data_IF_268187834705
#
_entry.id   IF_268187834705
#
_cell.length_a   1.000
_cell.length_b   1.000
_cell.length_c   1.000
_cell.angle_alpha   90.00
_cell.angle_beta   90.00
_cell.angle_gamma   90.00
#
_symmetry.space_group_name_H-M   'P 1'
#
loop_
_entity.id
_entity.type
_entity.pdbx_description
1 polymer ?
#
# COMPACT_ATOMS: atom_id res chain seq x y z
N UNK A 1 -5.79 -19.93 -20.96
CA UNK A 1 -6.45 -18.86 -20.09
C UNK A 1 -7.19 -18.50 -21.38
N UNK A 2 -8.42 -16.98 -21.23
CA UNK A 2 -9.13 -16.28 -22.03
C UNK A 2 -8.19 -14.68 -22.54
N UNK A 3 -8.69 -14.35 -23.10
CA UNK A 3 -8.68 -13.36 -23.58
C UNK A 3 -8.44 -12.00 -22.71
N UNK A 4 -9.19 -12.13 -21.53
CA UNK A 4 -8.98 -11.44 -20.67
C UNK A 4 -7.78 -11.26 -19.74
N UNK A 5 -7.09 -12.72 -19.63
CA UNK A 5 -6.72 -13.11 -18.96
C UNK A 5 -4.91 -12.67 -19.64
N UNK A 6 -4.72 -13.19 -20.69
CA UNK A 6 -3.82 -12.76 -21.73
C UNK A 6 -3.63 -11.02 -21.84
N UNK A 7 -4.32 -10.58 -21.16
CA UNK A 7 -3.87 -8.91 -21.38
C UNK A 7 -3.62 -8.75 -20.06
N UNK A 8 -4.78 -9.18 -18.87
CA UNK A 8 -3.98 -9.24 -17.41
C UNK A 8 -2.86 -9.51 -17.34
N UNK A 9 -1.84 -10.44 -17.93
CA UNK A 9 -1.00 -11.21 -18.07
C UNK A 9 -0.02 -9.93 -18.45
N UNK A 10 -0.21 -9.56 -19.63
CA UNK A 10 0.58 -8.69 -20.47
C UNK A 10 0.70 -7.37 -19.97
N UNK A 11 -0.22 -6.76 -18.64
CA UNK A 11 -0.35 -5.69 -18.17
C UNK A 11 0.80 -5.96 -16.75
N UNK A 12 0.65 -6.76 -16.43
CA UNK A 12 1.76 -7.45 -15.27
C UNK A 12 3.13 -7.40 -15.28
N UNK A 13 3.31 -8.44 -16.63
CA UNK A 13 4.54 -7.80 -16.93
C UNK A 13 4.83 -6.45 -17.03
N UNK A 14 4.40 -5.48 -17.79
CA UNK A 14 4.56 -4.15 -17.89
C UNK A 14 4.59 -3.75 -16.62
N UNK A 15 4.06 -3.94 -15.61
CA UNK A 15 3.94 -3.68 -14.42
C UNK A 15 5.49 -4.26 -13.57
N UNK A 16 5.79 -5.49 -13.83
CA UNK A 16 7.06 -5.82 -13.30
C UNK A 16 8.09 -5.30 -13.77
N UNK A 17 7.95 -5.17 -15.08
CA UNK A 17 9.50 -4.02 -15.77
C UNK A 17 9.42 -2.69 -14.73
N UNK A 18 8.37 -2.26 -14.85
CA UNK A 18 8.74 -0.61 -13.74
C UNK A 18 8.86 -0.84 -12.26
N UNK A 19 8.19 -2.58 -11.88
CA UNK A 19 8.54 -2.43 -10.69
C UNK A 19 10.39 -2.68 -10.27
N UNK A 20 11.16 -3.64 -11.54
CA UNK A 20 12.70 -3.16 -11.96
C UNK A 20 13.23 -2.36 -11.90
N UNK A 21 12.85 -1.47 -12.60
CA UNK A 21 13.70 -0.63 -12.98
C UNK A 21 14.63 0.21 -12.12
N UNK A 22 15.60 0.55 -12.59
CA UNK A 22 16.45 1.45 -11.83
C UNK A 22 16.57 2.38 -11.53
N UNK A 23 16.41 3.32 -10.23
CA UNK A 23 16.49 4.57 -10.42
C UNK A 23 17.03 5.01 -11.29
N UNK A 24 16.48 6.55 -12.24
CA UNK A 24 17.28 6.89 -13.04
C UNK A 24 18.11 7.91 -12.39
N UNK A 25 19.20 8.26 -12.91
CA UNK A 25 20.53 9.39 -12.24
C UNK A 25 20.16 10.89 -12.56
N UNK A 26 19.14 11.35 -13.67
CA UNK A 26 18.81 12.51 -13.96
C UNK A 26 17.99 13.35 -12.29
N UNK A 27 17.66 12.17 -11.61
CA UNK A 27 16.81 12.48 -10.42
C UNK A 27 17.89 13.37 -9.27
N UNK A 28 18.89 13.75 -9.79
CA UNK A 28 19.80 14.27 -8.68
C UNK A 28 19.11 15.59 -8.36
N UNK A 29 18.53 15.84 -9.30
CA UNK A 29 18.58 17.45 -8.67
C UNK A 29 16.75 17.33 -8.14
N UNK A 30 16.07 16.43 -8.65
CA UNK A 30 14.40 16.31 -7.79
C UNK A 30 15.01 15.92 -6.57
N UNK A 31 16.04 15.05 -6.05
CA UNK A 31 16.58 14.35 -4.93
C UNK A 31 16.81 15.26 -4.11
N UNK A 32 17.33 17.18 -4.56
CA UNK A 32 18.15 17.66 -3.74
C UNK A 32 16.91 18.52 -3.24
N UNK A 33 15.68 18.73 -3.65
CA UNK A 33 14.32 19.31 -3.66
C UNK A 33 13.58 18.21 -2.29
N UNK A 34 14.14 16.94 -2.62
CA UNK A 34 13.17 15.55 -1.75
C UNK A 34 13.76 15.80 -0.61
N UNK A 35 15.10 15.68 -0.71
CA UNK A 35 15.91 15.68 0.26
C UNK A 35 16.01 16.90 1.10
N UNK A 36 15.67 18.51 0.88
CA UNK A 36 15.43 19.15 1.77
C UNK A 36 13.94 19.40 2.15
N UNK A 37 12.89 19.18 1.28
CA UNK A 37 11.65 18.59 1.69
C UNK A 37 12.04 17.92 2.98
N UNK A 38 12.17 16.77 3.24
CA UNK A 38 12.34 15.87 4.58
C UNK A 38 13.17 16.41 5.35
N UNK A 39 14.20 17.15 5.30
CA UNK A 39 14.79 17.42 6.05
C UNK A 39 14.42 19.09 6.29
N UNK A 40 13.21 19.57 6.41
CA UNK A 40 12.12 20.95 5.81
C UNK A 40 10.78 20.46 6.93
N UNK A 41 10.74 19.16 6.79
CA UNK A 41 9.63 18.78 7.41
C UNK A 41 10.09 18.94 9.01
N UNK A 42 8.98 19.26 9.82
CA UNK A 42 8.41 19.65 11.46
C UNK A 42 8.55 18.57 12.01
N UNK A 43 9.65 18.39 12.97
CA UNK A 43 9.72 16.68 13.79
C UNK A 43 8.65 16.22 14.22
N UNK A 44 7.71 16.97 14.98
CA UNK A 44 5.96 16.85 15.44
C UNK A 44 5.08 16.34 13.80
N UNK A 45 5.58 16.59 12.77
CA UNK A 45 4.68 15.99 11.61
C UNK A 45 5.72 14.47 11.21
N UNK A 46 6.82 14.44 10.99
CA UNK A 46 7.72 13.28 11.54
C UNK A 46 6.93 12.35 12.43
N UNK A 47 6.64 12.77 13.54
CA UNK A 47 6.83 11.95 14.53
C UNK A 47 5.26 10.92 14.34
N UNK A 48 4.11 12.27 13.90
CA UNK A 48 2.70 11.90 13.75
C UNK A 48 2.36 10.69 13.04
N UNK A 49 3.28 10.81 11.28
CA UNK A 49 3.93 9.75 10.51
C UNK A 49 4.16 8.62 11.38
N UNK A 50 5.51 8.50 11.86
CA UNK A 50 5.91 7.38 12.60
C UNK A 50 4.91 6.71 13.33
N UNK A 51 4.76 7.13 14.29
CA UNK A 51 3.33 6.84 15.25
C UNK A 51 2.14 6.16 14.70
N UNK A 52 2.03 6.69 13.22
CA UNK A 52 0.68 6.06 12.66
C UNK A 52 0.79 4.59 12.06
N UNK A 53 2.04 5.04 11.40
CA UNK A 53 2.82 3.40 10.74
C UNK A 53 3.24 2.68 11.79
N UNK A 54 3.62 2.82 13.15
CA UNK A 54 3.79 2.29 13.38
C UNK A 54 2.73 1.15 14.32
N UNK A 55 1.61 2.10 14.71
CA UNK A 55 0.04 1.72 15.26
C UNK A 55 -0.42 0.89 14.22
N UNK A 56 -0.54 1.25 13.07
CA UNK A 56 -0.95 0.75 11.91
C UNK A 56 -0.74 -0.43 11.40
N UNK A 57 0.92 -0.77 11.45
CA UNK A 57 1.56 -2.04 11.43
C UNK A 57 1.22 -3.23 12.64
N UNK A 58 1.42 -2.56 13.74
CA UNK A 58 0.88 -3.47 14.68
C UNK A 58 -0.29 -4.27 14.69
N UNK A 59 -1.53 -3.12 14.18
CA UNK A 59 -3.05 -3.49 14.35
C UNK A 59 -3.03 -4.42 13.30
N UNK A 60 -2.61 -4.48 12.10
CA UNK A 60 -2.64 -5.13 11.08
C UNK A 60 -2.18 -6.64 11.29
N UNK A 61 -0.90 -6.81 12.19
CA UNK A 61 -0.55 -7.49 12.16
C UNK A 61 -1.40 -8.84 13.78
N UNK A 62 -1.62 -7.53 14.42
CA UNK A 62 -2.10 -8.42 15.76
C UNK A 62 -3.93 -8.47 15.81
N UNK A 63 -4.65 -7.46 15.23
CA UNK A 63 -6.23 -7.24 15.21
C UNK A 63 -6.82 -7.30 14.15
N UNK A 64 -6.94 -7.83 12.93
CA UNK A 64 -7.24 -7.73 11.90
C UNK A 64 -8.55 -9.16 11.48
N UNK A 65 -8.60 -10.04 12.82
CA UNK A 65 -8.93 -11.45 12.32
C UNK A 65 -10.74 -11.00 12.47
N UNK A 66 -10.64 -9.36 12.67
CA UNK A 66 -12.69 -8.83 13.08
C UNK A 66 -13.12 -8.21 12.26
N UNK A 67 -12.68 -8.49 10.94
CA UNK A 67 -13.24 -6.88 10.24
C UNK A 67 -12.67 -7.94 8.40
N UNK A 68 -12.20 -9.09 8.42
CA UNK A 68 -12.34 -9.60 6.92
C UNK A 68 -13.01 -10.19 6.47
N UNK A 69 -13.10 -9.79 5.78
CA UNK A 69 -14.31 -10.66 4.33
C UNK A 69 -13.82 -12.02 3.90
N UNK A 70 -14.54 -13.33 3.89
CA UNK A 70 -14.05 -14.20 3.74
C UNK A 70 -13.49 -14.39 1.90
N UNK A 71 -12.55 -14.92 1.82
CA UNK A 71 -11.73 -15.04 0.47
C UNK A 71 -13.02 -15.50 -0.35
N UNK A 72 -12.59 -15.11 -1.77
CA UNK A 72 -13.98 -15.09 -2.68
C UNK A 72 -13.22 -16.65 -3.51
N UNK A 73 -14.20 -17.74 -3.59
CA UNK A 73 -14.10 -18.65 -4.09
C UNK A 73 -14.50 -19.11 -5.38
N UNK A 74 -14.06 -19.93 -6.64
CA UNK A 74 -14.75 -20.54 -7.62
C UNK A 74 -15.14 -19.37 -8.82
N UNK A 75 -14.82 -18.04 -8.58
CA UNK A 75 -14.76 -16.69 -9.22
C UNK A 75 -13.62 -16.77 -10.68
N UNK A 76 -14.04 -16.10 -11.85
CA UNK A 76 -12.94 -16.26 -12.54
C UNK A 76 -12.34 -14.66 -12.38
N UNK A 77 -11.08 -14.27 -13.18
CA UNK A 77 -10.52 -13.75 -12.83
C UNK A 77 -10.74 -12.21 -13.15
N UNK A 78 -11.83 -12.40 -14.08
CA UNK A 78 -12.54 -11.19 -14.88
C UNK A 78 -13.31 -10.37 -13.86
N UNK A 79 -14.56 -11.70 -13.60
CA UNK A 79 -15.31 -11.05 -12.28
C UNK A 79 -14.44 -10.25 -10.92
N UNK A 80 -13.70 -11.12 -10.49
CA UNK A 80 -12.80 -10.70 -9.31
C UNK A 80 -12.11 -9.18 -9.41
N UNK A 81 -11.73 -9.18 -10.77
CA UNK A 81 -11.70 -7.37 -11.32
C UNK A 81 -12.65 -6.77 -11.51
N UNK A 82 -13.64 -7.09 -12.05
CA UNK A 82 -14.81 -5.66 -11.70
C UNK A 82 -14.89 -5.53 -10.45
N UNK A 83 -15.00 -6.86 -10.11
CA UNK A 83 -15.42 -6.32 -8.01
C UNK A 83 -14.04 -5.46 -7.41
N UNK A 84 -12.63 -5.64 -7.92
CA UNK A 84 -11.80 -5.05 -7.54
C UNK A 84 -11.61 -3.42 -7.94
N UNK A 85 -12.30 -3.13 -8.86
CA UNK A 85 -12.90 -1.97 -9.86
C UNK A 85 -14.18 -1.28 -9.17
N UNK A 86 -14.75 -1.74 -8.44
CA UNK A 86 -15.57 -1.53 -7.85
C UNK A 86 -15.36 -0.93 -6.55
N UNK A 87 -14.57 -1.71 -6.27
CA UNK A 87 -14.20 -1.55 -4.51
C UNK A 87 -12.83 -0.49 -4.65
N UNK A 88 -12.28 0.26 -5.38
CA UNK A 88 -11.39 1.24 -5.57
C UNK A 88 -12.16 2.56 -5.45
N UNK A 89 -13.32 2.17 -6.29
CA UNK A 89 -14.35 3.12 -6.06
C UNK A 89 -14.69 3.96 -5.50
N UNK A 90 -15.03 2.65 -4.51
CA UNK A 90 -15.94 2.74 -2.89
C UNK A 90 -14.89 3.79 -1.87
N UNK A 91 -13.88 3.43 -2.17
CA UNK A 91 -12.60 3.73 -1.32
C UNK A 91 -12.41 5.23 -1.50
N UNK A 92 -11.94 5.14 -3.32
CA UNK A 92 -12.10 6.88 -3.78
C UNK A 92 -12.58 7.72 -3.14
N UNK A 93 -13.96 7.70 -3.27
CA UNK A 93 -14.81 8.31 -2.68
C UNK A 93 -14.89 8.65 -1.29
N UNK A 94 -14.79 7.30 -0.46
CA UNK A 94 -14.27 7.53 1.19
C UNK A 94 -13.00 8.16 1.44
N UNK A 95 -11.84 8.25 0.92
CA UNK A 95 -11.01 9.20 1.19
C UNK A 95 -11.23 10.83 0.74
N UNK A 96 -11.85 11.04 -0.29
CA UNK A 96 -12.09 12.10 -0.59
C UNK A 96 -12.79 12.79 0.35
N UNK A 97 -13.81 11.96 1.05
CA UNK A 97 -14.52 12.73 2.08
C UNK A 97 -14.05 12.83 3.14
N UNK A 98 -13.26 11.96 3.73
CA UNK A 98 -12.10 12.12 4.65
C UNK A 98 -11.71 13.25 4.88
N UNK A 99 -11.03 14.27 3.28
CA UNK A 99 -10.10 15.01 3.38
C UNK A 99 -11.24 16.25 3.26
N UNK A 100 -12.49 16.35 2.96
CA UNK A 100 -13.56 17.31 2.93
C UNK A 100 -14.10 18.18 3.99
N UNK A 101 -13.90 17.84 5.02
CA UNK A 101 -14.68 17.84 6.07
C UNK A 101 -13.27 19.21 7.53
N UNK A 102 -12.15 19.53 6.75
CA UNK A 102 -11.49 20.33 7.54
C UNK A 102 -10.65 21.83 6.61
N UNK A 103 -11.93 22.01 5.94
CA UNK A 103 -11.70 22.79 4.77
C UNK A 103 -10.69 24.59 5.14
N UNK A 104 -9.59 24.69 4.77
CA UNK A 104 -9.02 25.39 4.46
C UNK A 104 -8.13 25.82 6.31
N UNK A 105 -8.25 24.99 6.78
CA UNK A 105 -7.17 25.10 7.79
C UNK A 105 -5.85 24.83 8.05
N UNK A 106 -5.16 24.39 7.03
CA UNK A 106 -4.10 23.82 6.80
C UNK A 106 -3.48 22.75 7.32
N UNK A 107 -2.01 22.46 6.83
CA UNK A 107 -1.47 20.69 7.24
C UNK A 107 -1.66 20.39 8.48
N UNK A 108 -1.69 20.97 9.27
CA UNK A 108 -1.69 20.40 10.82
C UNK A 108 -2.95 20.00 11.26
N UNK A 109 -4.13 20.24 10.45
CA UNK A 109 -5.20 19.65 10.62
C UNK A 109 -5.79 18.58 9.47
N UNK A 110 -4.97 18.68 8.84
CA UNK A 110 -5.08 17.86 7.66
C UNK A 110 -4.03 16.50 8.66
N UNK A 111 -3.28 16.21 8.91
CA UNK A 111 -2.29 15.54 9.86
C UNK A 111 -3.45 14.55 10.85
N UNK A 112 -4.77 15.43 11.53
CA UNK A 112 -5.73 14.64 12.63
C UNK A 112 -5.91 13.37 11.94
N UNK A 113 -6.51 13.59 10.54
CA UNK A 113 -6.85 12.53 9.67
C UNK A 113 -6.15 11.20 8.69
N UNK A 114 -4.80 11.15 8.91
CA UNK A 114 -3.57 10.68 8.44
C UNK A 114 -3.54 8.94 8.76
N UNK A 115 -4.11 8.99 10.24
CA UNK A 115 -4.60 7.57 10.62
C UNK A 115 -5.28 6.82 10.04
N UNK A 116 -6.48 7.81 9.58
CA UNK A 116 -7.63 7.12 9.14
C UNK A 116 -7.19 6.89 7.53
N UNK A 117 -6.96 7.95 6.90
CA UNK A 117 -6.21 7.76 5.84
C UNK A 117 -5.42 6.28 5.39
N UNK A 118 -4.59 6.12 6.43
CA UNK A 118 -3.86 5.02 6.55
C UNK A 118 -4.44 3.56 6.53
N UNK A 119 -5.44 3.66 7.43
CA UNK A 119 -6.55 2.68 8.09
C UNK A 119 -7.21 2.77 6.75
N UNK A 120 -8.07 2.80 6.10
CA UNK A 120 -8.68 2.87 4.62
C UNK A 120 -8.09 2.28 3.40
N UNK A 121 -6.68 2.22 3.65
CA UNK A 121 -5.99 1.95 2.65
C UNK A 121 -5.21 0.32 2.88
N UNK A 122 -5.41 0.24 4.16
CA UNK A 122 -5.08 -1.08 4.36
C UNK A 122 -6.39 -2.02 4.55
N UNK A 123 -7.57 -0.86 4.87
CA UNK A 123 -8.80 -2.50 4.50
C UNK A 123 -9.06 -2.47 3.03
N UNK A 124 -9.18 -1.21 2.08
CA UNK A 124 -8.95 -2.00 0.93
C UNK A 124 -7.87 -2.85 0.40
N UNK A 125 -6.93 -2.83 0.82
CA UNK A 125 -6.20 -3.73 0.61
C UNK A 125 -6.55 -4.98 1.13
N UNK A 126 -7.28 -5.01 2.13
CA UNK A 126 -7.81 -6.84 2.68
C UNK A 126 -9.40 -7.19 2.07
N UNK A 127 -10.01 -6.08 1.73
CA UNK A 127 -11.33 -6.80 0.42
C UNK A 127 -10.23 -6.54 -0.79
N UNK A 128 -8.93 -6.70 -1.51
CA UNK A 128 -8.59 -6.68 -2.64
C UNK A 128 -8.04 -8.22 -2.57
N UNK A 129 -7.26 -8.34 -1.35
CA UNK A 129 -7.22 -9.85 -1.27
C UNK A 129 -7.72 -10.89 -0.68
N UNK A 130 -9.38 -10.43 -0.11
CA UNK A 130 -10.30 -11.70 -0.01
C UNK A 130 -10.97 -11.61 -1.54
N UNK A 131 -10.68 -10.79 -2.55
CA UNK A 131 -11.87 -10.77 -3.83
C UNK A 131 -10.51 -11.69 -4.83
N UNK A 132 -9.42 -11.40 -4.70
CA UNK A 132 -8.56 -12.62 -5.34
C UNK A 132 -8.28 -13.98 -4.39
N UNK A 133 -9.35 -14.31 -3.38
CA UNK A 133 -9.40 -15.46 -3.11
C UNK A 133 -8.00 -15.94 -1.84
N UNK A 134 -7.46 -14.45 -1.05
CA UNK A 134 -6.67 -14.81 -0.09
C UNK A 134 -7.28 -14.59 1.16
N UNK A 135 -6.97 -15.33 1.86
CA UNK A 135 -7.71 -15.23 3.73
C UNK A 135 -6.71 -14.32 4.60
N UNK A 136 -7.01 -13.30 4.17
CA UNK A 136 -6.80 -12.22 5.45
C UNK A 136 -6.30 -12.56 7.38
N UNK A 137 -6.97 -13.55 7.37
CA UNK A 137 -6.98 -14.20 9.03
C UNK A 137 -5.83 -14.88 8.88
N UNK A 138 -5.15 -15.22 7.51
CA UNK A 138 -3.42 -15.60 7.68
C UNK A 138 -2.85 -14.98 8.08
N UNK A 139 -1.94 -14.43 9.06
CA UNK A 139 -0.64 -13.48 9.73
C UNK A 139 -0.12 -13.59 8.27
N UNK A 140 0.59 -14.78 7.66
CA UNK A 140 1.29 -14.58 6.56
C UNK A 140 0.70 -13.91 5.43
N UNK A 141 -0.59 -13.70 5.17
CA UNK A 141 -1.39 -13.09 4.31
C UNK A 141 -1.29 -11.46 4.60
N UNK A 142 -1.35 -11.14 6.02
CA UNK A 142 -1.29 -10.04 6.62
C UNK A 142 0.19 -9.59 6.55
N UNK A 143 0.82 -9.77 6.47
CA UNK A 143 2.72 -9.53 5.87
C UNK A 143 3.03 -9.02 4.70
N UNK A 144 1.78 -10.26 3.90
CA UNK A 144 2.12 -9.93 2.67
C UNK A 144 1.12 -8.78 2.15
N UNK A 145 0.10 -8.34 3.08
CA UNK A 145 -0.42 -6.97 2.31
C UNK A 145 0.65 -5.95 2.50
N UNK A 146 1.18 -5.97 4.09
CA UNK A 146 2.32 -4.74 4.01
C UNK A 146 3.32 -4.68 3.09
N UNK A 147 3.62 -5.77 3.04
CA UNK A 147 4.58 -5.42 1.71
C UNK A 147 3.85 -4.98 0.65
N UNK A 148 2.58 -5.40 0.08
CA UNK A 148 1.89 -4.74 -0.99
C UNK A 148 1.95 -3.22 -1.12
N UNK A 149 1.38 -2.67 0.13
CA UNK A 149 1.46 -1.44 0.98
C UNK A 149 3.22 -0.37 0.32
N UNK A 150 4.15 -1.20 1.03
CA UNK A 150 5.38 -1.44 1.21
C UNK A 150 5.71 -0.94 -0.33
N UNK A 151 5.44 -1.61 -1.25
CA UNK A 151 5.75 -1.40 -2.84
C UNK A 151 5.05 -0.59 -3.00
N UNK A 152 3.27 0.08 -2.86
CA UNK A 152 3.55 0.78 -3.84
C UNK A 152 3.97 2.40 -2.78
N UNK A 153 4.28 2.70 -2.09
CA UNK A 153 4.88 3.46 -1.00
C UNK A 153 6.25 3.97 -0.48
N UNK A 154 7.29 2.57 -1.02
CA UNK A 154 8.89 3.20 -0.77
C UNK A 154 8.95 3.77 -1.89
N UNK A 155 10.59 4.38 -1.22
CA UNK A 155 11.31 4.73 -2.39
C UNK A 155 12.15 3.94 -3.10
N UNK A 156 12.46 4.57 -4.43
CA UNK A 156 12.37 4.18 -5.78
C UNK A 156 14.03 2.55 -5.22
N UNK A 157 14.52 2.96 -4.72
CA UNK A 157 16.02 2.70 -4.34
C UNK A 157 15.40 1.00 -2.90
N UNK A 158 14.20 1.38 -2.55
CA UNK A 158 13.99 0.27 -1.78
C UNK A 158 13.33 -0.45 -2.48
N UNK A 159 12.18 -0.12 -3.49
CA UNK A 159 11.37 -0.69 -4.36
C UNK A 159 11.28 -2.07 -4.68
N UNK A 160 12.51 -2.22 -5.66
CA UNK A 160 13.32 -3.60 -6.23
C UNK A 160 13.39 -4.51 -4.95
N UNK A 161 13.80 -4.21 -3.69
CA UNK A 161 14.13 -5.01 -3.01
C UNK A 161 12.58 -5.68 -2.59
N UNK A 162 11.74 -4.84 -2.37
CA UNK A 162 10.42 -4.90 -1.40
C UNK A 162 9.69 -6.00 -3.02
N UNK A 163 9.59 -5.91 -4.08
CA UNK A 163 9.17 -6.00 -5.38
C UNK A 163 9.81 -7.50 -5.01
N UNK A 164 11.34 -7.89 -5.28
CA UNK A 164 11.90 -9.46 -5.10
C UNK A 164 10.77 -9.96 -4.15
N UNK A 165 11.05 -9.64 -2.39
CA UNK A 165 10.25 -10.53 -1.47
C UNK A 165 8.86 -10.43 -2.16
N UNK A 166 7.45 -9.38 -2.63
CA UNK A 166 6.79 -9.81 -3.28
C UNK A 166 6.49 -10.66 -4.61
N UNK A 167 7.31 -11.26 -5.41
CA UNK A 167 7.94 -11.70 -6.30
C UNK A 167 8.45 -13.41 -6.04
N UNK A 168 8.93 -13.75 -5.16
CA UNK A 168 9.06 -14.69 -4.04
C UNK A 168 8.36 -15.36 -3.15
N UNK A 169 7.20 -14.54 -2.85
CA UNK A 169 6.27 -15.35 -1.63
C UNK A 169 6.49 -16.44 -1.12
N UNK A 170 6.38 -17.10 -1.61
CA UNK A 170 6.13 -18.61 -1.66
C UNK A 170 7.24 -19.04 -1.06
N UNK A 171 8.26 -19.07 -1.13
CA UNK A 171 9.75 -19.29 -0.46
C UNK A 171 9.94 -18.47 0.55
N UNK A 172 9.75 -16.96 0.41
CA UNK A 172 9.61 -16.15 1.68
C UNK A 172 9.23 -16.32 2.90
N UNK A 173 7.50 -16.72 2.84
CA UNK A 173 6.99 -17.54 3.45
C UNK A 173 7.55 -18.45 4.55
N UNK A 174 8.38 -19.43 4.12
CA UNK A 174 8.58 -20.69 4.40
C UNK A 174 9.64 -19.91 5.82
N UNK A 175 10.48 -18.87 5.70
CA UNK A 175 11.31 -18.65 6.33
C UNK A 175 10.30 -17.63 7.76
N UNK A 176 9.68 -17.42 7.61
CA UNK A 176 8.89 -17.29 8.74
C UNK A 176 8.39 -17.92 9.68
N UNK A 177 7.89 -17.70 10.79
CA UNK A 177 7.47 -18.81 12.53
C UNK A 177 5.88 -19.36 11.84
N UNK A 178 5.90 -20.00 11.77
CA UNK A 178 4.48 -20.70 12.05
C UNK A 178 3.20 -20.39 12.66
N UNK A 179 4.08 -19.72 14.19
CA UNK A 179 3.50 -18.97 14.93
C UNK A 179 3.60 -17.53 14.85
N UNK A 180 2.79 -16.19 14.82
CA UNK A 180 2.47 -15.07 15.15
C UNK A 180 3.32 -14.49 16.24
N UNK A 181 3.10 -15.13 17.23
CA UNK A 181 4.00 -14.69 18.71
C UNK A 181 5.07 -15.23 18.82
N UNK A 182 5.87 -15.80 17.69
CA UNK A 182 7.45 -16.06 17.04
C UNK A 182 8.20 -15.11 16.36
N UNK A 183 7.40 -14.06 15.51
CA UNK A 183 7.53 -13.12 14.79
C UNK A 183 8.27 -11.97 15.47
N UNK A 184 9.34 -11.70 14.88
CA UNK A 184 10.48 -10.38 15.41
C UNK A 184 9.26 -9.29 15.04
N UNK A 185 8.62 -8.89 15.48
CA UNK A 185 7.40 -7.35 15.09
C UNK A 185 7.99 -6.44 15.32
N UNK A 186 8.72 -6.49 16.42
CA UNK A 186 9.68 -5.00 16.72
C UNK A 186 10.84 -5.05 15.49
N UNK A 187 11.78 -5.49 15.31
CA UNK A 187 12.56 -5.46 14.16
C UNK A 187 12.11 -5.30 12.62
N UNK A 188 10.58 -6.07 12.28
CA UNK A 188 9.92 -5.93 11.32
C UNK A 188 9.38 -4.13 11.08
N UNK A 189 8.63 -3.76 12.29
CA UNK A 189 8.50 -2.31 12.07
C UNK A 189 9.23 -1.37 11.91
N UNK A 190 10.35 -1.37 12.71
CA UNK A 190 11.55 -0.65 12.75
C UNK A 190 12.27 -0.46 10.92
N UNK A 191 12.32 -1.90 10.46
CA UNK A 191 12.55 -2.22 9.21
C UNK A 191 11.42 -1.12 8.27
N UNK A 192 10.21 -1.79 8.05
CA UNK A 192 8.99 -1.26 7.65
C UNK A 192 8.95 0.43 7.51
N UNK A 193 8.74 1.22 9.00
CA UNK A 193 9.13 2.36 8.84
C UNK A 193 10.16 3.04 7.99
N UNK A 194 11.26 2.43 8.15
CA UNK A 194 12.42 2.99 7.31
C UNK A 194 12.06 2.99 6.16
N UNK A 195 11.87 1.94 5.58
CA UNK A 195 11.33 1.61 3.89
C UNK A 195 10.19 2.20 3.41
N UNK A 196 9.03 2.89 4.01
CA UNK A 196 8.12 4.06 3.55
C UNK A 196 8.96 5.36 3.59
N UNK A 197 8.54 6.20 2.09
CA UNK A 197 9.22 7.31 1.97
C UNK A 197 8.06 8.58 2.24
N UNK A 198 8.33 8.96 3.83
CA UNK A 198 7.80 9.91 4.52
C UNK A 198 7.33 11.15 3.28
N UNK A 199 8.32 11.63 2.67
CA UNK A 199 7.30 12.66 1.69
C UNK A 199 6.11 11.85 0.96
N UNK A 200 6.05 10.74 0.91
CA UNK A 200 5.20 10.43 -0.03
C UNK A 200 3.93 9.64 0.67
N UNK A 201 3.99 9.78 1.87
CA UNK A 201 3.14 9.84 3.30
C UNK A 201 2.74 10.73 3.23
N UNK A 202 3.47 12.17 3.27
CA UNK A 202 2.79 13.36 3.08
C UNK A 202 1.76 13.71 1.96
N UNK A 203 2.36 13.19 0.78
CA UNK A 203 1.12 13.25 -0.44
C UNK A 203 -0.35 12.96 0.24
N UNK A 204 -0.73 11.82 1.28
CA UNK A 204 -1.78 11.78 1.84
C UNK A 204 -2.57 12.56 2.37
N UNK A 205 -1.75 13.48 3.16
CA UNK A 205 -2.46 14.44 4.06
C UNK A 205 -2.90 15.48 3.24
N UNK A 206 -3.83 16.26 3.82
CA UNK A 206 -4.83 16.88 2.96
C UNK A 206 -3.85 18.63 3.44
N UNK A 207 -3.54 19.09 2.04
CA UNK A 207 -2.83 20.41 2.35
C UNK A 207 -3.03 21.54 1.74
N UNK A 208 -2.74 22.70 1.12
CA UNK A 208 -3.23 23.92 0.86
C UNK A 208 -4.03 24.24 -0.73
N UNK A 209 -5.10 24.48 -0.81
CA UNK A 209 -5.92 23.83 -1.47
C UNK A 209 -7.03 22.43 -1.62
N UNK A 210 -7.79 22.72 -1.18
CA UNK A 210 -9.05 21.21 -1.78
C UNK A 210 -8.80 20.15 -2.62
N UNK A 211 -8.47 21.06 -3.71
CA UNK A 211 -8.25 20.48 -4.94
C UNK A 211 -7.11 19.79 -5.20
N UNK A 212 -5.85 20.71 -4.72
CA UNK A 212 -4.38 19.45 -5.26
C UNK A 212 -4.46 18.13 -4.24
N UNK A 213 -5.19 18.42 -2.58
CA UNK A 213 -5.40 16.83 -1.45
C UNK A 213 -6.27 16.34 -2.34
N UNK A 214 -7.27 16.65 -2.64
CA UNK A 214 -8.40 15.46 -3.35
C UNK A 214 -7.49 14.95 -4.90
N UNK A 215 -7.13 14.87 -5.59
CA UNK A 215 -6.12 14.83 -6.92
C UNK A 215 -5.05 13.94 -6.43
N UNK A 216 -4.42 14.25 -5.33
CA UNK A 216 -3.17 13.69 -4.58
C UNK A 216 -3.93 12.77 -4.35
N UNK A 217 -5.28 12.35 -3.15
CA UNK A 217 -5.43 11.07 -2.87
C UNK A 217 -6.18 9.96 -3.32
N UNK A 218 -6.64 10.35 -4.76
CA UNK A 218 -7.25 10.15 -5.60
C UNK A 218 -5.87 9.30 -6.54
N UNK A 219 -4.73 9.73 -6.83
CA UNK A 219 -3.45 9.48 -7.12
C UNK A 219 -2.58 7.80 -6.37
N UNK A 220 -2.74 8.81 -5.49
CA UNK A 220 -2.44 7.53 -4.25
C UNK A 220 -2.76 5.75 -4.35
N UNK A 221 -4.47 6.13 -3.93
CA UNK A 221 -5.24 4.54 -4.11
C UNK A 221 -5.01 4.14 -5.09
N UNK A 222 -5.43 5.10 -6.92
CA UNK A 222 -4.52 3.94 -7.79
C UNK A 222 -3.42 3.67 -7.83
N UNK A 223 -2.41 4.28 -7.86
CA UNK A 223 -1.11 3.92 -7.28
C UNK A 223 -1.34 2.79 -6.50
N UNK A 224 -1.57 2.56 -5.39
CA UNK A 224 -2.28 1.20 -4.42
C UNK A 224 -3.11 0.47 -4.86
N UNK A 225 -3.92 0.10 -5.99
CA UNK A 225 -4.99 -0.23 -6.56
C UNK A 225 -3.78 -1.07 -7.59
N UNK A 226 -3.23 -0.62 -8.59
CA UNK A 226 -2.33 -0.88 -9.57
C UNK A 226 -1.74 -2.14 -9.07
N UNK A 227 -0.92 -1.46 -7.97
CA UNK A 227 0.12 -2.44 -7.47
C UNK A 227 -0.32 -3.75 -6.61
N UNK A 228 -1.80 -3.38 -5.96
CA UNK A 228 -2.19 -4.69 -5.29
C UNK A 228 -2.51 -5.74 -5.92
N UNK A 229 -3.45 -5.31 -7.48
CA UNK A 229 -3.82 -5.77 -8.68
C UNK A 229 -2.66 -7.05 -8.82
N UNK A 230 -1.59 -6.25 -9.18
CA UNK A 230 -0.44 -6.52 -10.06
C UNK A 230 0.08 -7.59 -8.95
N UNK A 231 0.50 -7.37 -7.78
CA UNK A 231 1.01 -8.35 -6.79
C UNK A 231 0.13 -9.76 -6.53
N UNK A 232 -1.19 -9.58 -6.42
CA UNK A 232 -2.23 -10.69 -6.74
C UNK A 232 -2.19 -11.52 -8.09
N UNK A 233 -2.09 -10.86 -9.30
CA UNK A 233 -1.89 -11.62 -10.63
C UNK A 233 -0.67 -12.47 -10.44
N UNK A 234 0.65 -11.82 -9.66
CA UNK A 234 2.04 -12.56 -9.63
C UNK A 234 1.49 -13.84 -8.84
N UNK A 235 0.50 -14.18 -8.26
CA UNK A 235 0.33 -15.41 -7.55
C UNK A 235 -0.51 -16.00 -7.65
N UNK A 236 -1.46 -15.85 -8.50
CA UNK A 236 -2.87 -16.47 -9.54
C UNK A 236 -1.77 -17.18 -11.08
N UNK A 237 -1.08 -16.71 -11.72
CA UNK A 237 -0.58 -16.85 -12.86
C UNK A 237 1.18 -17.46 -12.45
N UNK A 238 1.43 -18.06 -11.20
CA UNK A 238 2.42 -18.48 -10.96
C UNK A 238 1.97 -19.81 -10.33
N UNK A 239 0.71 -20.21 -10.08
CA UNK A 239 0.13 -21.97 -10.05
C UNK A 239 0.14 -22.48 -11.08
#
# INVERSE_FOLDING_TARGET
MNSYEENSLKEMFLWQEKMKKEPSFSSDFAKGIQNKMNNLLPDKIQDIINISIENMTKLVLTGSEYTAKPPLTNTSLEDREILAKNSIDFYRKAATVSGAGTGGAGLLIGLADFPILLSLKMKFLYEIASIYGFDVRDYKERLYILYVFQLAFSSDKRRIKIYTQISNWDNHVKNLPEDVNSFDWKTFQQEYRDYIDLAKMLQLVPGIGLVVGAYANYKLMNKLYDTAINAYRLRIFKK
#
